data_IF_036514095619
#
_entry.id   IF_036514095619
#
_cell.length_a   1.000
_cell.length_b   1.000
_cell.length_c   1.000
_cell.angle_alpha   90.00
_cell.angle_beta   90.00
_cell.angle_gamma   90.00
#
_symmetry.space_group_name_H-M   'P 1'
#
loop_
_entity.id
_entity.type
_entity.pdbx_description
1 polymer ?
#
# COMPACT_ATOMS: atom_id res chain seq x y z
N UNK A 1 50.77 48.05 39.21
CA UNK A 1 50.12 48.68 38.38
C UNK A 1 49.25 47.72 38.01
N UNK A 2 48.76 46.72 38.42
CA UNK A 2 47.21 47.04 39.18
C UNK A 2 45.92 47.53 38.32
N UNK A 3 44.84 46.73 37.63
CA UNK A 3 44.15 45.79 38.45
C UNK A 3 43.42 44.93 37.95
N UNK A 4 43.26 43.39 37.92
CA UNK A 4 42.82 42.73 39.56
C UNK A 4 41.50 42.54 39.00
N UNK A 5 40.69 41.45 38.32
CA UNK A 5 39.83 41.07 38.86
C UNK A 5 39.66 39.65 38.05
N UNK A 6 40.08 39.04 39.09
CA UNK A 6 39.27 37.54 39.83
C UNK A 6 37.85 37.62 39.83
N UNK A 7 37.10 36.81 39.82
CA UNK A 7 36.85 35.22 40.24
C UNK A 7 35.39 34.70 39.94
N UNK A 8 35.14 33.48 39.32
CA UNK A 8 34.46 32.45 40.17
C UNK A 8 32.87 33.03 39.89
N UNK A 9 32.02 31.78 39.76
CA UNK A 9 30.93 31.71 38.53
C UNK A 9 29.96 31.51 40.39
N UNK A 10 28.16 31.84 39.80
CA UNK A 10 27.30 30.80 40.39
C UNK A 10 25.69 31.93 39.44
N UNK A 11 25.15 30.79 38.82
CA UNK A 11 23.97 30.10 39.13
C UNK A 11 22.42 31.65 39.21
N UNK A 12 21.25 31.18 38.64
CA UNK A 12 20.05 31.85 38.35
C UNK A 12 19.97 33.27 37.63
N UNK A 13 18.83 33.22 37.06
CA UNK A 13 17.69 34.01 37.82
C UNK A 13 16.92 32.83 36.58
N UNK A 14 15.37 32.90 37.42
CA UNK A 14 14.23 32.22 37.15
C UNK A 14 13.08 33.77 37.15
N UNK A 15 11.95 33.99 36.54
CA UNK A 15 10.73 34.42 35.71
C UNK A 15 10.19 35.83 36.49
N UNK A 16 8.67 35.82 36.51
CA UNK A 16 8.06 36.12 35.06
C UNK A 16 7.80 37.84 35.19
N UNK A 17 6.68 38.11 33.97
CA UNK A 17 5.58 38.83 34.42
C UNK A 17 4.87 39.00 32.99
N UNK A 18 3.48 38.47 33.18
CA UNK A 18 2.10 38.55 32.57
C UNK A 18 1.51 40.12 31.48
N UNK A 19 1.28 38.96 30.26
CA UNK A 19 0.19 39.36 29.32
C UNK A 19 -0.68 40.91 29.18
N UNK A 20 -1.52 40.84 27.92
CA UNK A 20 -2.24 40.11 27.27
C UNK A 20 -2.60 40.85 25.52
N UNK A 21 -2.22 39.66 24.93
CA UNK A 21 -3.82 40.37 23.97
C UNK A 21 -3.46 39.00 22.17
N UNK A 22 -3.83 37.85 22.62
CA UNK A 22 -3.96 36.85 21.42
C UNK A 22 -5.34 36.47 21.18
N UNK A 23 -5.64 37.00 19.74
CA UNK A 23 -7.06 36.68 19.73
C UNK A 23 -7.79 34.96 19.56
N UNK A 24 -8.87 34.53 20.52
CA UNK A 24 -9.09 33.36 20.46
C UNK A 24 -9.38 32.55 19.34
N UNK A 25 -9.41 33.19 18.23
CA UNK A 25 -9.85 32.63 17.10
C UNK A 25 -8.31 31.46 16.77
N UNK A 26 -7.43 31.75 16.81
CA UNK A 26 -6.19 31.27 16.52
C UNK A 26 -5.92 30.14 17.71
N UNK A 27 -6.04 29.86 18.79
CA UNK A 27 -6.42 29.01 20.03
C UNK A 27 -7.86 27.93 19.37
N UNK A 28 -8.78 28.24 19.05
CA UNK A 28 -9.94 27.35 18.43
C UNK A 28 -9.39 26.84 17.32
N UNK A 29 -8.52 26.67 16.37
CA UNK A 29 -8.00 26.08 15.68
C UNK A 29 -6.89 24.95 15.78
N UNK A 30 -6.48 25.40 16.98
CA UNK A 30 -5.12 24.33 17.30
C UNK A 30 -5.35 23.16 18.18
N UNK A 31 -6.99 23.44 18.64
CA UNK A 31 -8.11 22.55 20.09
C UNK A 31 -8.24 21.04 19.06
N UNK A 32 -7.35 20.29 18.60
CA UNK A 32 -7.79 18.55 18.52
C UNK A 32 -6.45 18.03 17.50
N UNK A 33 -5.02 18.68 17.48
CA UNK A 33 -4.08 17.77 17.45
C UNK A 33 -4.06 16.92 18.23
N UNK A 34 -4.77 15.20 18.51
CA UNK A 34 -4.03 14.12 18.67
C UNK A 34 -2.65 14.24 19.00
N UNK A 35 -1.96 14.32 19.91
CA UNK A 35 -0.39 13.83 20.43
C UNK A 35 -0.12 13.33 19.38
N UNK A 36 0.73 13.13 18.44
CA UNK A 36 1.04 12.30 17.38
C UNK A 36 2.22 11.28 18.28
N UNK A 37 1.12 9.90 18.15
CA UNK A 37 1.77 8.73 18.57
C UNK A 37 2.63 7.76 17.19
N UNK A 38 3.35 7.90 17.48
CA UNK A 38 4.49 6.87 16.31
C UNK A 38 4.21 5.83 15.98
N UNK A 39 3.73 5.15 17.28
CA UNK A 39 3.74 3.30 17.35
C UNK A 39 2.26 3.25 16.82
N UNK A 40 1.34 4.17 17.02
CA UNK A 40 0.25 3.31 16.66
C UNK A 40 -0.08 3.95 14.91
N UNK A 41 0.53 5.64 14.34
CA UNK A 41 1.08 5.59 13.31
C UNK A 41 1.41 4.44 12.24
N UNK A 42 2.64 3.82 13.21
CA UNK A 42 3.14 2.89 12.47
C UNK A 42 2.80 1.88 11.98
N UNK A 43 2.06 1.07 13.37
CA UNK A 43 0.65 0.17 13.14
C UNK A 43 -0.23 0.15 12.62
N UNK A 44 -0.75 1.07 12.04
CA UNK A 44 -1.74 1.85 10.56
C UNK A 44 -1.03 1.33 9.84
N UNK A 45 0.41 1.95 9.50
CA UNK A 45 0.89 1.97 7.93
C UNK A 45 1.04 0.11 7.80
N UNK A 46 1.59 -0.21 8.63
CA UNK A 46 1.72 -1.73 8.77
C UNK A 46 0.72 -2.91 8.50
N UNK A 47 -0.81 -2.42 8.48
CA UNK A 47 -2.12 -2.72 8.47
C UNK A 47 -2.77 -2.45 7.49
N UNK A 48 -2.04 -1.32 6.45
CA UNK A 48 -2.46 -0.88 5.32
C UNK A 48 -3.36 -1.74 4.38
N UNK A 49 -3.01 -3.01 4.05
CA UNK A 49 -4.14 -4.36 3.56
C UNK A 49 -5.26 -4.35 4.00
N UNK A 50 -5.50 -4.37 6.11
CA UNK A 50 -6.61 -4.34 6.69
C UNK A 50 -7.68 -2.79 6.68
N UNK A 51 -7.29 -1.31 6.18
CA UNK A 51 -7.50 -0.33 6.33
C UNK A 51 -8.69 -0.38 4.98
N UNK A 52 -9.88 0.04 5.66
CA UNK A 52 -10.64 0.66 4.78
C UNK A 52 -11.11 1.17 3.60
N UNK A 53 -10.11 2.76 3.73
CA UNK A 53 -10.02 3.60 2.86
C UNK A 53 -8.58 2.80 1.79
N UNK A 54 -7.43 2.23 2.40
CA UNK A 54 -7.05 1.55 0.91
C UNK A 54 -7.75 0.62 0.59
N UNK A 55 -8.73 0.05 0.66
CA UNK A 55 -9.67 -1.27 -0.03
C UNK A 55 -10.43 -0.72 -1.02
N UNK A 56 -10.80 -1.25 -2.15
CA UNK A 56 -11.52 -0.89 -3.06
C UNK A 56 -12.46 -1.76 -3.32
N UNK A 57 -13.58 -1.43 -3.54
CA UNK A 57 -14.97 -2.33 -4.08
C UNK A 57 -15.07 -2.30 -5.48
N UNK A 58 -15.31 -3.74 -6.33
CA UNK A 58 -14.72 -3.91 -7.56
C UNK A 58 -16.34 -4.66 -7.41
N UNK A 59 -16.75 -4.09 -8.73
CA UNK A 59 -18.21 -5.00 -9.04
C UNK A 59 -18.09 -5.52 -10.32
N UNK A 60 -18.29 -6.73 -10.90
CA UNK A 60 -18.09 -7.85 -11.95
C UNK A 60 -20.02 -7.24 -12.60
N UNK A 61 -20.00 -6.35 -13.44
CA UNK A 61 -21.62 -6.35 -14.21
C UNK A 61 -20.96 -7.12 -15.41
N UNK A 62 -22.14 -7.49 -16.03
CA UNK A 62 -22.10 -7.85 -17.74
C UNK A 62 -23.48 -7.31 -17.69
N UNK A 63 -23.88 -6.77 -19.21
CA UNK A 63 -24.95 -6.69 -19.71
C UNK A 63 -26.01 -5.96 -18.48
N UNK A 64 -25.70 -4.87 -17.81
CA UNK A 64 -26.25 -4.16 -16.50
C UNK A 64 -26.82 -5.58 -15.51
N UNK A 65 -26.42 -6.91 -15.54
CA UNK A 65 -26.46 -7.96 -14.35
C UNK A 65 -25.21 -7.90 -13.57
N UNK A 66 -24.95 -7.71 -12.36
CA UNK A 66 -23.71 -7.68 -11.18
C UNK A 66 -24.13 -9.46 -11.05
N UNK A 67 -22.62 -10.03 -11.38
CA UNK A 67 -22.29 -11.71 -11.26
C UNK A 67 -22.00 -11.52 -9.42
N UNK A 68 -21.00 -10.65 -9.29
CA UNK A 68 -20.29 -10.72 -8.01
C UNK A 68 -19.37 -9.52 -7.85
N UNK A 69 -19.08 -9.03 -6.60
CA UNK A 69 -17.79 -7.92 -5.99
C UNK A 69 -16.91 -8.14 -5.49
N UNK A 70 -15.70 -7.79 -5.37
CA UNK A 70 -14.60 -8.07 -4.70
C UNK A 70 -13.73 -7.17 -3.69
N UNK A 71 -13.16 -7.29 -3.08
CA UNK A 71 -12.37 -5.98 -2.43
C UNK A 71 -11.16 -6.19 -2.65
N UNK A 72 -10.31 -5.27 -3.26
CA UNK A 72 -9.25 -5.53 -3.39
C UNK A 72 -8.39 -4.62 -2.90
N UNK A 73 -7.03 -4.56 -2.17
CA UNK A 73 -6.49 -3.80 -0.80
C UNK A 73 -5.01 -3.48 -1.92
N UNK A 74 -3.92 -2.51 -2.14
CA UNK A 74 -2.52 -2.44 -2.14
C UNK A 74 -1.67 -3.96 -1.95
N UNK A 75 -1.06 -3.94 -2.44
CA UNK A 75 -0.08 -5.32 -2.91
C UNK A 75 1.42 -4.55 -2.57
N UNK A 76 2.18 -5.57 -1.81
CA UNK A 76 3.66 -5.23 -1.63
C UNK A 76 4.56 -5.59 -1.95
N UNK A 77 5.96 -5.67 -2.29
CA UNK A 77 6.92 -6.14 -2.84
C UNK A 77 6.93 -7.45 -2.44
N UNK A 78 6.23 -8.15 -1.66
CA UNK A 78 6.66 -9.33 -1.25
C UNK A 78 5.44 -10.19 -2.06
N UNK A 79 4.42 -9.53 -2.29
CA UNK A 79 3.07 -10.07 -2.62
C UNK A 79 3.95 -10.42 -4.33
N UNK A 80 4.07 -8.87 -5.03
CA UNK A 80 4.65 -9.34 -6.55
C UNK A 80 5.73 -10.21 -6.37
N UNK A 81 6.41 -10.45 -5.70
CA UNK A 81 8.10 -11.38 -5.99
C UNK A 81 7.09 -12.87 -5.71
N UNK A 82 6.23 -13.18 -4.90
CA UNK A 82 5.49 -14.16 -4.51
C UNK A 82 4.50 -14.88 -6.01
N UNK A 83 4.08 -13.42 -6.60
CA UNK A 83 3.25 -13.77 -7.83
C UNK A 83 4.16 -13.87 -8.77
N UNK A 84 5.67 -13.58 -8.79
CA UNK A 84 6.51 -13.86 -10.10
C UNK A 84 6.84 -14.98 -9.74
N UNK A 85 7.55 -15.64 -8.36
CA UNK A 85 7.80 -17.10 -8.23
C UNK A 85 6.66 -17.91 -8.51
N UNK A 86 5.20 -17.98 -8.19
CA UNK A 86 4.38 -18.61 -8.14
C UNK A 86 4.23 -18.80 -10.04
N UNK A 87 4.41 -17.83 -10.62
CA UNK A 87 4.30 -17.78 -12.03
C UNK A 87 5.17 -18.33 -13.13
N UNK A 88 6.53 -18.48 -12.09
CA UNK A 88 7.40 -19.08 -12.82
C UNK A 88 7.85 -20.40 -12.79
N UNK A 89 7.98 -21.23 -14.10
CA UNK A 89 9.02 -22.41 -14.23
C UNK A 89 9.78 -22.64 -13.14
N UNK A 90 10.63 -23.45 -13.19
CA UNK A 90 12.13 -23.64 -12.77
C UNK A 90 12.34 -24.49 -13.11
N UNK A 91 13.50 -24.85 -13.40
CA UNK A 91 14.51 -26.01 -13.98
C UNK A 91 15.72 -26.53 -13.20
N UNK A 92 16.39 -27.72 -13.85
CA UNK A 92 17.15 -27.98 -12.86
C UNK A 92 18.08 -27.23 -13.53
N UNK A 93 19.71 -26.98 -12.73
CA UNK A 93 20.79 -26.13 -13.31
C UNK A 93 21.63 -27.17 -13.94
N UNK A 94 21.87 -26.27 -15.44
CA UNK A 94 22.45 -26.88 -16.67
C UNK A 94 24.17 -26.87 -15.62
N UNK A 95 24.49 -26.37 -14.71
CA UNK A 95 26.00 -26.55 -14.42
C UNK A 95 26.28 -27.60 -13.48
N UNK A 96 24.96 -28.00 -12.37
CA UNK A 96 24.44 -29.39 -12.14
C UNK A 96 23.66 -29.87 -11.26
N UNK A 97 23.06 -30.61 -10.50
CA UNK A 97 21.85 -30.51 -9.78
C UNK A 97 21.64 -30.21 -8.17
N UNK A 98 23.27 -30.21 -7.67
CA UNK A 98 23.61 -29.66 -6.57
C UNK A 98 23.33 -28.23 -6.32
N UNK A 99 23.38 -27.61 -7.45
CA UNK A 99 23.20 -26.14 -7.80
C UNK A 99 21.67 -25.65 -7.41
N UNK A 100 21.21 -24.32 -7.27
CA UNK A 100 19.87 -23.53 -7.13
C UNK A 100 19.56 -23.78 -8.25
N UNK A 101 18.30 -24.26 -8.63
CA UNK A 101 17.15 -24.13 -9.64
C UNK A 101 17.13 -23.09 -10.32
N UNK A 102 17.68 -22.92 -11.43
CA UNK A 102 17.02 -21.41 -12.71
C UNK A 102 15.80 -21.37 -12.82
N UNK A 103 15.31 -19.86 -12.91
CA UNK A 103 13.98 -19.51 -13.12
C UNK A 103 13.92 -19.31 -14.45
N UNK A 104 13.09 -19.79 -15.19
CA UNK A 104 12.90 -20.64 -16.33
C UNK A 104 11.44 -18.77 -17.26
N UNK A 105 10.63 -18.96 -17.42
CA UNK A 105 9.86 -18.29 -18.52
C UNK A 105 8.87 -18.02 -17.34
N UNK A 106 8.77 -16.93 -17.41
CA UNK A 106 7.21 -16.00 -16.45
C UNK A 106 6.17 -16.00 -17.38
N UNK A 107 4.89 -16.91 -17.11
CA UNK A 107 3.17 -16.82 -17.30
C UNK A 107 3.05 -15.90 -17.02
N UNK A 108 2.78 -14.83 -17.49
CA UNK A 108 2.33 -13.22 -17.30
C UNK A 108 0.86 -13.56 -17.12
N UNK A 109 -0.04 -14.59 -17.69
CA UNK A 109 -2.02 -14.58 -17.40
C UNK A 109 -1.61 -15.12 -16.24
N UNK A 110 -0.65 -15.93 -15.38
CA UNK A 110 -0.51 -16.67 -13.99
C UNK A 110 -0.07 -15.73 -13.01
N UNK A 111 0.72 -15.22 -13.64
CA UNK A 111 0.93 -13.56 -12.95
C UNK A 111 0.07 -12.93 -12.43
N UNK A 112 -0.64 -12.48 -13.42
CA UNK A 112 -2.38 -11.66 -13.22
C UNK A 112 -3.14 -12.16 -12.26
N UNK A 113 -3.03 -13.31 -12.57
CA UNK A 113 -3.84 -14.18 -11.52
C UNK A 113 -3.36 -13.80 -10.01
N UNK A 114 -2.27 -14.43 -9.93
CA UNK A 114 -1.77 -14.15 -8.67
C UNK A 114 -1.80 -12.55 -7.87
N UNK A 115 -1.55 -11.80 -8.51
CA UNK A 115 -1.89 -9.88 -8.46
C UNK A 115 -2.86 -10.00 -7.49
N UNK A 116 -4.00 -9.94 -8.55
CA UNK A 116 -5.92 -10.39 -8.18
C UNK A 116 -5.82 -11.01 -7.08
N UNK A 117 -5.35 -12.08 -6.78
CA UNK A 117 -5.65 -13.46 -5.67
C UNK A 117 -4.69 -12.81 -4.37
N UNK A 118 -3.64 -12.50 -4.53
CA UNK A 118 -3.22 -11.83 -3.63
C UNK A 118 -3.44 -9.99 -3.21
N UNK A 119 -4.24 -9.30 -4.25
CA UNK A 119 -5.11 -8.09 -3.68
C UNK A 119 -6.08 -8.37 -3.16
N UNK A 120 -7.05 -9.23 -3.54
CA UNK A 120 -8.11 -9.73 -2.84
C UNK A 120 -8.08 -10.01 -1.20
N UNK A 121 -9.53 -9.65 -0.39
CA UNK A 121 -9.61 -9.50 0.58
C UNK A 121 -9.85 -10.85 1.11
N UNK A 122 -9.24 -11.49 2.10
CA UNK A 122 -9.15 -13.18 2.84
C UNK A 122 -10.70 -13.60 2.41
N UNK A 123 -11.71 -13.11 3.21
CA UNK A 123 -12.78 -13.59 2.65
C UNK A 123 -13.12 -13.68 1.53
N UNK A 124 -12.67 -12.50 0.60
CA UNK A 124 -13.69 -12.81 -1.01
C UNK A 124 -12.46 -14.21 -1.64
N UNK A 125 -11.60 -13.89 -1.29
CA UNK A 125 -10.26 -15.16 -1.52
C UNK A 125 -11.50 -16.63 -1.20
N UNK A 126 -11.88 -16.89 -0.28
CA UNK A 126 -12.29 -18.18 0.22
C UNK A 126 -13.72 -17.97 -0.75
N UNK A 127 -14.62 -17.00 -0.42
CA UNK A 127 -15.96 -17.38 -0.66
C UNK A 127 -16.03 -16.95 -2.55
N UNK A 128 -15.25 -16.66 -3.38
CA UNK A 128 -14.86 -16.20 -4.77
C UNK A 128 -14.05 -17.20 -5.97
N UNK A 129 -12.64 -17.05 -4.96
CA UNK A 129 -11.63 -17.57 -5.78
C UNK A 129 -11.69 -19.05 -5.54
N UNK A 130 -11.53 -19.23 -4.24
CA UNK A 130 -11.90 -20.64 -3.80
C UNK A 130 -12.71 -21.31 -3.47
N UNK A 131 -14.10 -21.14 -3.84
CA UNK A 131 -15.82 -21.31 -3.75
C UNK A 131 -15.56 -22.84 -4.27
N UNK A 132 -15.90 -24.21 -3.51
CA UNK A 132 -15.80 -25.27 -3.63
C UNK A 132 -16.74 -25.83 -4.60
N UNK A 133 -17.94 -25.10 -5.21
CA UNK A 133 -18.71 -25.49 -6.28
C UNK A 133 -17.94 -25.21 -7.99
N UNK A 134 -17.37 -23.68 -7.80
CA UNK A 134 -16.77 -23.79 -8.90
C UNK A 134 -15.54 -24.47 -8.89
N UNK A 135 -14.24 -24.74 -8.22
CA UNK A 135 -13.62 -25.23 -8.19
C UNK A 135 -13.95 -27.02 -8.68
N UNK A 136 -15.26 -27.54 -8.44
CA UNK A 136 -15.22 -29.18 -8.59
C UNK A 136 -16.16 -28.83 -9.82
N UNK A 137 -16.70 -27.91 -10.45
CA UNK A 137 -16.99 -27.75 -12.21
C UNK A 137 -16.21 -27.77 -13.13
N UNK A 138 -15.48 -26.97 -12.71
CA UNK A 138 -14.40 -26.86 -13.46
C UNK A 138 -12.49 -27.61 -13.34
N UNK A 139 -12.85 -28.68 -12.98
CA UNK A 139 -11.73 -29.37 -12.35
C UNK A 139 -10.45 -28.70 -11.67
N UNK A 140 -10.71 -27.16 -10.81
CA UNK A 140 -9.39 -26.79 -10.67
C UNK A 140 -8.91 -27.01 -9.34
N UNK A 141 -7.74 -26.90 -9.38
CA UNK A 141 -6.48 -27.64 -8.21
C UNK A 141 -6.28 -26.67 -7.52
N UNK A 142 -6.10 -25.23 -7.65
CA UNK A 142 -5.74 -23.51 -6.67
C UNK A 142 -7.13 -22.80 -7.36
N UNK A 143 -7.69 -22.23 -6.01
CA UNK A 143 -8.22 -20.94 -5.77
C UNK A 143 -8.02 -19.97 -7.42
N UNK A 144 -6.43 -19.65 -7.41
CA UNK A 144 -6.20 -18.61 -8.47
C UNK A 144 -6.48 -19.07 -9.87
N UNK A 145 -6.80 -19.79 -9.91
CA UNK A 145 -7.29 -20.54 -11.03
C UNK A 145 -8.40 -20.19 -11.82
N UNK A 146 -8.95 -20.29 -10.78
CA UNK A 146 -10.74 -19.91 -11.46
C UNK A 146 -10.83 -18.38 -11.63
N UNK A 147 -10.22 -17.12 -11.58
CA UNK A 147 -9.65 -16.21 -11.88
C UNK A 147 -10.03 -16.11 -13.22
N UNK A 148 -9.29 -17.18 -14.12
CA UNK A 148 -9.15 -17.03 -15.12
C UNK A 148 -10.68 -17.66 -16.28
N UNK A 149 -11.37 -18.21 -15.56
CA UNK A 149 -12.74 -18.73 -15.57
C UNK A 149 -14.00 -17.81 -15.40
N UNK A 150 -13.45 -17.29 -14.40
CA UNK A 150 -14.57 -15.92 -13.75
C UNK A 150 -14.75 -14.41 -14.05
N UNK A 151 -13.68 -14.14 -14.77
CA UNK A 151 -13.24 -12.84 -15.05
C UNK A 151 -12.69 -12.79 -17.19
N UNK A 152 -13.43 -12.04 -17.28
CA UNK A 152 -12.77 -11.90 -19.00
C UNK A 152 -11.69 -11.03 -19.00
N UNK A 153 -10.95 -10.84 -20.23
CA UNK A 153 -9.69 -10.78 -20.46
C UNK A 153 -9.62 -9.30 -19.86
N UNK A 154 -10.89 -8.37 -20.29
CA UNK A 154 -10.96 -6.97 -20.09
C UNK A 154 -11.00 -6.34 -18.37
N UNK A 155 -11.85 -7.05 -17.84
CA UNK A 155 -12.13 -7.26 -16.39
C UNK A 155 -11.05 -7.57 -15.54
N UNK A 156 -10.07 -8.65 -16.02
CA UNK A 156 -8.92 -9.12 -15.72
C UNK A 156 -7.84 -8.18 -15.63
N UNK A 157 -7.62 -7.17 -17.18
CA UNK A 157 -6.78 -6.27 -17.52
C UNK A 157 -7.64 -4.95 -16.20
N UNK A 158 -8.47 -4.18 -15.90
CA UNK A 158 -9.44 -3.46 -14.96
C UNK A 158 -8.22 -3.57 -13.38
N UNK A 159 -8.99 -4.74 -12.98
CA UNK A 159 -8.89 -5.26 -12.01
C UNK A 159 -7.24 -5.14 -11.24
N UNK A 160 -6.03 -5.51 -12.10
CA UNK A 160 -4.44 -5.34 -12.45
C UNK A 160 -4.32 -3.52 -12.13
N UNK A 161 -4.88 -3.03 -13.42
CA UNK A 161 -4.45 -1.43 -13.41
C UNK A 161 -4.82 -1.03 -12.09
N UNK A 162 -6.23 -1.59 -11.58
CA UNK A 162 -6.42 -0.58 -9.98
C UNK A 162 -5.71 -1.13 -8.80
N UNK A 163 -5.49 -2.42 -9.12
CA UNK A 163 -4.51 -2.65 -8.07
C UNK A 163 -3.00 -1.99 -7.83
N UNK A 164 -2.40 -1.52 -9.12
CA UNK A 164 -1.31 -1.29 -9.32
C UNK A 164 -1.37 0.60 -8.89
N UNK A 165 -2.49 0.87 -9.46
CA UNK A 165 -2.61 2.66 -9.55
C UNK A 165 -2.60 2.34 -7.84
N UNK A 166 -3.72 1.57 -6.94
CA UNK A 166 -3.88 1.76 -5.79
C UNK A 166 -2.52 1.40 -4.68
N UNK A 167 -1.53 0.32 -5.19
CA UNK A 167 -0.28 0.18 -4.47
C UNK A 167 0.73 1.02 -5.66
N UNK A 168 0.61 2.41 -6.09
CA UNK A 168 1.78 3.98 -6.46
C UNK A 168 2.49 3.15 -7.27
N UNK A 169 2.24 1.64 -7.87
CA UNK A 169 2.91 1.80 -9.17
C UNK A 169 2.19 1.59 -10.64
N UNK A 170 1.46 2.33 -10.57
CA UNK A 170 1.56 3.26 -12.12
C UNK A 170 2.59 4.46 -12.44
N UNK A 171 2.88 4.71 -13.46
CA UNK A 171 3.57 5.80 -14.06
C UNK A 171 3.07 6.62 -13.80
N UNK A 172 1.81 7.35 -12.87
CA UNK A 172 2.30 8.28 -12.90
C UNK A 172 3.10 9.41 -12.07
N UNK A 173 4.01 9.97 -13.40
CA UNK A 173 5.08 10.88 -12.88
C UNK A 173 4.31 12.23 -12.16
N UNK A 174 4.29 12.38 -10.68
CA UNK A 174 3.97 13.27 -10.14
C UNK A 174 4.39 14.78 -10.89
N UNK A 175 3.53 15.63 -11.16
CA UNK A 175 3.17 16.54 -11.74
C UNK A 175 2.69 17.43 -10.84
N UNK A 176 3.46 17.27 -9.72
CA UNK A 176 3.53 18.06 -8.54
C UNK A 176 4.12 19.45 -9.36
N UNK A 177 3.43 20.48 -10.13
CA UNK A 177 3.91 21.87 -10.12
C UNK A 177 4.03 22.52 -8.85
N UNK A 178 5.11 22.50 -8.71
CA UNK A 178 5.93 23.55 -7.62
C UNK A 178 5.57 24.76 -8.08
N UNK A 179 4.65 24.92 -7.93
CA UNK A 179 4.29 26.71 -7.30
C UNK A 179 5.25 27.18 -6.72
N UNK A 180 6.33 27.56 -6.90
CA UNK A 180 7.15 27.95 -6.22
C UNK A 180 7.04 29.81 -6.14
N UNK A 181 6.06 30.36 -5.77
CA UNK A 181 5.49 31.61 -5.12
C UNK A 181 6.71 32.67 -5.14
N UNK A 182 6.12 33.55 -6.12
CA UNK A 182 7.25 34.92 -6.39
C UNK A 182 8.02 35.58 -5.26
N UNK A 183 8.51 34.82 -4.40
CA UNK A 183 9.19 35.30 -3.23
C UNK A 183 10.82 36.33 -4.19
N UNK A 184 10.64 36.88 -5.40
CA UNK A 184 11.89 37.78 -5.87
C UNK A 184 11.55 39.02 -5.84
N UNK A 185 10.36 39.73 -5.28
CA UNK A 185 10.71 41.57 -5.27
C UNK A 185 10.06 41.94 -3.98
N UNK A 186 11.91 42.16 -3.09
CA UNK A 186 12.05 43.19 -2.52
C UNK A 186 12.99 43.51 -2.24
#
# INVERSE_FOLDING_TARGET
>A
MENNTNEVTRAEFITPLNEPDMPAKVAAKIEKEDEYDLVSSLLAAAEYQQTPDMTKEVEIRRNGRLYFTVHVHPVSEDDISLARKKASKYYENPQGKKLPRVRGELDSNLFNSWIIYLATAEEDREKIWGNSAIMKKFNLLKPVESINYLLIAGEKSQLIDLIFDISKLSDDEDEEEAEAEDYAKN
#
